data_IF_774540418817
#
_entry.id   IF_774540418817
#
_cell.length_a   1.000
_cell.length_b   1.000
_cell.length_c   1.000
_cell.angle_alpha   90.00
_cell.angle_beta   90.00
_cell.angle_gamma   90.00
#
_symmetry.space_group_name_H-M   'P 1'
#
loop_
_entity.id
_entity.type
_entity.pdbx_description
1 polymer ?
#
# COMPACT_ATOMS: atom_id res chain seq x y z
N UNK A 1 38.68 -4.57 83.18
CA UNK A 1 39.86 -5.22 83.06
C UNK A 1 39.32 -6.37 82.00
N UNK A 2 39.61 -6.24 80.73
CA UNK A 2 40.44 -6.31 79.68
C UNK A 2 40.22 -8.32 79.38
N UNK A 3 40.31 -9.18 78.04
CA UNK A 3 40.28 -8.85 76.79
C UNK A 3 40.44 -9.85 75.81
N UNK A 4 39.76 -9.04 74.57
CA UNK A 4 39.87 -10.34 73.49
C UNK A 4 38.90 -11.69 73.38
N UNK A 5 38.72 -11.85 72.23
CA UNK A 5 39.10 -11.31 70.92
C UNK A 5 37.90 -12.12 70.10
N UNK A 6 37.38 -11.97 68.67
CA UNK A 6 37.06 -12.47 67.56
C UNK A 6 37.83 -13.65 67.00
N UNK A 7 37.59 -14.67 66.47
CA UNK A 7 37.86 -15.88 65.53
C UNK A 7 36.96 -16.48 64.87
N UNK A 8 36.84 -16.22 63.24
CA UNK A 8 36.08 -16.79 62.68
C UNK A 8 35.54 -18.39 62.71
N UNK A 9 34.63 -19.04 62.58
CA UNK A 9 35.12 -20.59 62.31
C UNK A 9 35.80 -20.77 60.65
N UNK A 10 36.14 -21.93 60.62
CA UNK A 10 37.18 -22.46 59.12
C UNK A 10 36.66 -23.00 58.36
N UNK A 11 36.52 -22.71 56.91
CA UNK A 11 35.65 -23.02 55.63
C UNK A 11 36.31 -24.63 55.62
N UNK A 12 34.35 -24.52 54.92
CA UNK A 12 34.24 -25.87 54.42
C UNK A 12 34.38 -25.91 52.93
N UNK A 13 35.08 -27.42 52.43
CA UNK A 13 35.33 -27.89 51.31
C UNK A 13 34.50 -28.11 49.95
N UNK A 14 34.42 -27.64 48.58
CA UNK A 14 33.77 -27.93 48.12
C UNK A 14 33.81 -29.03 47.41
N UNK A 15 32.83 -29.77 47.16
CA UNK A 15 33.04 -30.55 45.97
C UNK A 15 32.07 -30.27 44.71
N UNK A 16 33.06 -30.05 43.37
CA UNK A 16 32.62 -30.06 42.47
C UNK A 16 31.86 -30.74 41.64
N UNK A 17 30.19 -30.44 41.37
CA UNK A 17 29.64 -31.16 40.74
C UNK A 17 29.20 -30.57 39.41
N UNK A 18 29.76 -29.97 38.18
CA UNK A 18 30.05 -30.02 37.06
C UNK A 18 28.45 -30.69 36.66
N UNK A 19 27.42 -29.33 36.55
CA UNK A 19 25.88 -29.23 35.62
C UNK A 19 26.47 -28.46 34.97
N UNK A 20 26.40 -29.24 33.61
CA UNK A 20 26.25 -29.20 32.38
C UNK A 20 24.78 -28.66 32.12
N UNK A 21 25.23 -27.20 32.47
CA UNK A 21 24.07 -25.97 31.96
C UNK A 21 23.92 -25.78 30.35
N UNK A 22 23.59 -26.66 29.56
CA UNK A 22 23.00 -26.43 28.38
C UNK A 22 23.19 -24.25 28.12
N UNK A 23 23.37 -23.37 28.18
CA UNK A 23 23.02 -22.21 27.85
C UNK A 23 22.54 -22.35 26.47
N UNK A 24 21.68 -22.70 26.34
CA UNK A 24 20.55 -21.94 25.18
C UNK A 24 20.67 -20.64 24.99
N UNK A 25 21.18 -20.20 24.27
CA UNK A 25 21.72 -18.94 23.73
C UNK A 25 19.57 -18.59 23.78
N UNK A 26 19.51 -17.60 24.26
CA UNK A 26 18.32 -16.51 24.34
C UNK A 26 18.42 -16.06 22.71
N UNK A 27 18.37 -16.54 21.27
CA UNK A 27 18.19 -16.03 20.46
C UNK A 27 16.84 -15.49 20.41
N UNK A 28 17.38 -14.65 20.71
CA UNK A 28 16.03 -13.66 20.39
C UNK A 28 15.02 -14.13 19.46
N UNK A 29 13.89 -14.22 19.43
CA UNK A 29 12.41 -14.62 18.97
C UNK A 29 12.53 -13.12 18.52
N UNK A 30 13.00 -12.90 17.75
CA UNK A 30 13.15 -11.89 16.57
C UNK A 30 11.79 -12.43 15.48
N UNK A 31 10.67 -12.22 15.90
CA UNK A 31 9.22 -12.51 15.79
C UNK A 31 9.16 -11.46 14.27
N UNK A 32 9.18 -12.57 13.38
CA UNK A 32 8.69 -12.19 12.23
C UNK A 32 7.25 -11.49 11.95
N UNK A 33 7.62 -10.34 12.28
CA UNK A 33 5.93 -9.13 11.83
C UNK A 33 6.60 -8.79 10.41
N UNK A 34 5.87 -10.05 9.80
CA UNK A 34 5.85 -9.37 8.07
C UNK A 34 4.76 -8.11 8.39
N UNK A 35 5.74 -7.02 8.38
CA UNK A 35 5.35 -5.86 8.98
C UNK A 35 4.35 -5.41 7.56
N UNK A 36 3.28 -4.98 8.02
CA UNK A 36 2.31 -3.74 7.42
C UNK A 36 3.24 -2.79 7.07
N UNK A 37 3.63 -2.51 5.85
CA UNK A 37 4.24 -1.32 5.16
C UNK A 37 3.56 -0.03 5.25
N UNK A 38 3.53 1.03 6.38
CA UNK A 38 2.77 1.86 6.55
C UNK A 38 3.38 3.01 5.19
N UNK A 39 2.32 3.16 4.67
CA UNK A 39 2.97 4.08 3.02
C UNK A 39 3.39 5.48 3.69
N UNK A 40 4.74 5.87 2.94
CA UNK A 40 5.16 7.06 3.71
C UNK A 40 3.88 8.61 3.24
N UNK A 41 3.85 9.33 4.22
CA UNK A 41 3.12 10.35 4.07
C UNK A 41 3.72 11.58 4.26
N UNK A 42 3.64 12.71 3.66
CA UNK A 42 4.35 13.91 3.48
C UNK A 42 3.12 14.56 3.80
N UNK A 43 2.87 15.41 4.79
CA UNK A 43 2.40 16.62 5.20
C UNK A 43 1.11 17.43 4.46
N UNK A 44 0.00 17.33 4.08
CA UNK A 44 -0.50 17.89 2.89
C UNK A 44 -0.71 17.30 1.28
N UNK A 45 0.31 16.10 1.28
CA UNK A 45 0.27 15.36 0.11
C UNK A 45 -0.88 14.32 0.54
N UNK A 46 -1.85 13.65 -0.73
CA UNK A 46 -2.29 12.22 -0.38
C UNK A 46 -1.23 11.25 -0.09
N UNK A 47 -1.75 10.31 0.79
CA UNK A 47 -0.79 9.30 0.93
C UNK A 47 -0.36 8.29 0.36
N UNK A 48 1.31 8.25 0.16
CA UNK A 48 1.74 7.59 -1.46
C UNK A 48 1.48 8.13 -2.42
N UNK A 49 2.01 9.12 -2.22
CA UNK A 49 1.14 10.26 -3.71
C UNK A 49 2.38 9.88 -4.77
N UNK A 50 2.16 9.50 -5.59
CA UNK A 50 3.54 9.49 -6.78
C UNK A 50 3.00 10.19 -8.26
N UNK A 51 4.23 10.22 -9.18
CA UNK A 51 4.24 10.79 -10.25
C UNK A 51 3.62 9.51 -11.24
N UNK A 52 3.15 9.09 -12.36
CA UNK A 52 3.17 8.14 -12.77
C UNK A 52 3.70 8.91 -14.42
N UNK A 53 3.03 9.48 -14.82
CA UNK A 53 3.21 10.26 -16.31
C UNK A 53 3.43 11.82 -15.94
N UNK A 54 4.26 12.33 -16.53
CA UNK A 54 4.73 13.74 -17.00
C UNK A 54 5.12 14.51 -18.10
N UNK A 55 4.23 15.51 -19.09
CA UNK A 55 4.78 16.05 -20.04
C UNK A 55 3.29 16.33 -20.63
N UNK A 56 2.86 15.87 -21.95
CA UNK A 56 1.61 16.16 -22.20
C UNK A 56 1.29 15.47 -21.87
N UNK A 57 1.13 14.18 -21.27
CA UNK A 57 0.29 13.66 -20.38
C UNK A 57 0.69 13.61 -19.33
N UNK A 58 0.08 14.34 -18.23
CA UNK A 58 0.21 14.30 -16.49
C UNK A 58 -0.89 13.32 -16.19
N UNK A 59 -0.13 12.07 -15.44
CA UNK A 59 -1.01 11.57 -14.39
C UNK A 59 -0.36 11.04 -13.20
N UNK A 60 -1.12 11.11 -11.86
CA UNK A 60 -0.39 11.02 -10.77
C UNK A 60 -1.00 9.60 -9.94
N UNK A 61 -1.29 9.25 -8.78
CA UNK A 61 -1.18 8.36 -8.10
C UNK A 61 -1.52 8.58 -6.78
N UNK A 62 -1.95 7.88 -6.08
CA UNK A 62 -1.62 7.56 -4.32
C UNK A 62 -2.83 7.71 -3.99
N UNK A 63 -3.20 7.40 -2.29
CA UNK A 63 -4.43 7.33 -1.66
C UNK A 63 -5.55 8.03 -1.72
N UNK A 64 -6.62 7.92 -0.61
CA UNK A 64 -7.70 8.70 -0.89
C UNK A 64 -7.62 9.89 -0.40
N UNK A 65 -7.45 11.26 -1.07
CA UNK A 65 -7.36 12.22 -0.05
C UNK A 65 -8.50 12.55 0.86
N UNK A 66 -7.82 13.25 2.08
CA UNK A 66 -8.36 13.30 3.23
C UNK A 66 -8.84 14.67 3.60
N UNK A 67 -8.34 15.71 3.28
CA UNK A 67 -8.60 17.02 3.58
C UNK A 67 -8.08 18.39 2.93
N UNK A 68 -8.42 19.39 3.19
CA UNK A 68 -8.58 20.30 2.35
C UNK A 68 -7.18 20.65 1.81
N UNK A 69 -6.04 20.29 2.39
CA UNK A 69 -4.56 20.68 2.19
C UNK A 69 -4.16 19.51 0.92
N UNK A 70 -4.78 18.47 1.22
CA UNK A 70 -4.26 17.22 0.18
C UNK A 70 -5.38 17.78 -1.04
N UNK A 71 -6.67 18.30 -0.89
CA UNK A 71 -7.63 18.60 -1.93
C UNK A 71 -7.02 19.57 -2.93
N UNK A 72 -6.32 20.78 -1.76
CA UNK A 72 -5.77 21.85 -2.45
C UNK A 72 -4.30 21.21 -3.02
N UNK A 73 -3.77 20.89 -2.91
CA UNK A 73 -2.31 20.29 -3.38
C UNK A 73 -2.37 19.45 -4.79
N UNK A 74 -3.70 19.03 -5.14
CA UNK A 74 -4.07 18.51 -5.75
C UNK A 74 -4.73 19.34 -7.48
N UNK A 75 -4.85 20.10 -6.44
CA UNK A 75 -5.08 21.71 -7.58
C UNK A 75 -4.29 22.12 -8.02
N UNK A 76 -3.50 22.48 -6.96
CA UNK A 76 -1.90 23.02 -7.39
C UNK A 76 -0.99 22.47 -8.57
N UNK A 77 -1.48 20.74 -8.75
CA UNK A 77 -0.89 19.67 -9.71
C UNK A 77 -2.05 19.82 -11.05
N UNK A 78 -2.68 20.60 -11.02
CA UNK A 78 -3.50 21.20 -11.57
C UNK A 78 -4.26 20.11 -12.50
N UNK A 79 -4.70 19.05 -11.36
CA UNK A 79 -5.91 17.64 -11.79
C UNK A 79 -7.16 18.24 -11.54
N UNK A 80 -7.54 17.67 -13.05
CA UNK A 80 -9.15 18.01 -13.76
C UNK A 80 -9.84 16.22 -13.08
N UNK A 81 -9.55 15.36 -13.60
CA UNK A 81 -9.99 14.24 -13.14
C UNK A 81 -9.09 13.28 -12.22
N UNK A 82 -10.26 12.54 -11.17
CA UNK A 82 -9.84 11.80 -10.23
C UNK A 82 -10.59 10.27 -10.85
N UNK A 83 -10.07 9.65 -10.73
CA UNK A 83 -10.40 7.83 -11.13
C UNK A 83 -10.06 7.11 -9.85
N UNK A 84 -11.22 6.69 -8.86
CA UNK A 84 -11.28 6.57 -7.63
C UNK A 84 -11.81 4.96 -7.91
N UNK A 85 -11.04 3.95 -7.24
CA UNK A 85 -11.34 2.63 -7.25
C UNK A 85 -11.34 2.08 -6.03
N UNK A 86 -11.69 2.62 -4.93
CA UNK A 86 -13.07 1.99 -3.87
C UNK A 86 -14.05 2.87 -3.62
N UNK A 87 -15.02 1.57 -3.34
CA UNK A 87 -15.88 2.22 -2.79
C UNK A 87 -16.19 2.73 -1.18
N UNK A 88 -15.55 1.98 -0.36
CA UNK A 88 -15.38 1.79 0.84
C UNK A 88 -14.33 2.45 1.63
N UNK A 89 -14.13 2.91 1.97
CA UNK A 89 -13.00 3.75 3.02
C UNK A 89 -13.11 4.40 4.42
N UNK A 90 -12.38 4.17 5.38
CA UNK A 90 -12.14 4.20 6.78
C UNK A 90 -11.84 5.91 7.12
N UNK A 91 -11.08 6.24 5.81
CA UNK A 91 -10.44 7.61 5.94
C UNK A 91 -11.79 8.56 5.48
N UNK A 92 -12.65 8.77 4.68
CA UNK A 92 -13.33 9.79 3.76
C UNK A 92 -14.67 8.81 3.61
N UNK A 93 -15.70 9.46 3.31
CA UNK A 93 -16.84 8.99 2.87
C UNK A 93 -16.89 9.18 1.37
N UNK A 94 -17.47 8.22 0.62
CA UNK A 94 -18.00 8.88 -0.46
C UNK A 94 -18.84 10.22 -1.00
N UNK A 95 -20.00 10.20 -0.15
CA UNK A 95 -20.21 12.03 -0.04
C UNK A 95 -19.23 13.01 0.60
N UNK A 96 -18.52 12.18 1.39
CA UNK A 96 -17.25 13.78 1.78
C UNK A 96 -16.63 14.33 0.66
N UNK A 97 -15.98 13.28 -0.02
CA UNK A 97 -15.25 13.28 -1.24
C UNK A 97 -15.58 14.18 -2.38
N UNK A 98 -16.88 13.82 -2.13
CA UNK A 98 -18.08 14.35 -3.65
C UNK A 98 -17.86 16.11 -3.35
N UNK A 99 -18.38 16.41 -2.19
CA UNK A 99 -18.37 17.55 -1.53
C UNK A 99 -17.06 17.92 -2.27
N UNK A 100 -15.68 18.13 -1.53
CA UNK A 100 -14.42 18.23 -1.97
C UNK A 100 -13.93 18.40 -3.60
N UNK A 101 -14.67 17.37 -4.19
CA UNK A 101 -14.61 17.10 -5.76
C UNK A 101 -15.51 18.48 -6.07
N UNK A 102 -16.51 18.73 -5.55
CA UNK A 102 -17.38 20.34 -5.96
C UNK A 102 -16.39 21.57 -5.94
N UNK A 103 -15.93 21.38 -4.32
CA UNK A 103 -15.70 22.16 -3.79
C UNK A 103 -14.28 23.26 -4.75
N UNK A 104 -13.18 21.71 -5.36
CA UNK A 104 -12.40 21.57 -6.37
C UNK A 104 -12.20 22.02 -7.05
N UNK A 105 -13.59 21.84 -7.84
CA UNK A 105 -14.25 21.75 -9.50
C UNK A 105 -13.21 20.46 -10.05
N UNK A 106 -13.35 19.28 -9.52
CA UNK A 106 -12.64 18.13 -9.97
C UNK A 106 -13.49 17.24 -10.34
N UNK A 107 -13.18 16.72 -11.50
CA UNK A 107 -13.97 15.57 -11.65
C UNK A 107 -13.88 13.57 -11.34
N UNK A 108 -14.95 13.18 -10.60
CA UNK A 108 -14.77 12.41 -10.44
C UNK A 108 -15.20 11.04 -11.44
N UNK A 109 -14.17 9.81 -11.36
CA UNK A 109 -14.69 8.73 -11.99
C UNK A 109 -14.81 7.74 -11.28
N UNK A 110 -15.83 7.23 -10.73
CA UNK A 110 -15.81 5.98 -10.15
C UNK A 110 -16.07 4.88 -10.46
N UNK A 111 -14.97 3.96 -10.65
CA UNK A 111 -14.69 2.56 -10.70
C UNK A 111 -14.24 2.03 -10.03
N UNK A 112 -14.86 1.60 -9.02
CA UNK A 112 -15.19 0.64 -7.89
C UNK A 112 -14.38 -0.84 -8.06
N UNK A 113 -13.19 -1.63 -7.66
CA UNK A 113 -13.08 -2.56 -7.84
C UNK A 113 -12.68 -3.17 -6.02
N UNK A 114 -12.88 -4.83 -6.24
CA UNK A 114 -12.43 -5.24 -5.28
C UNK A 114 -10.54 -5.43 -5.23
N UNK A 115 -10.40 -6.25 -3.96
CA UNK A 115 -10.91 -6.58 -2.58
C UNK A 115 -11.23 -4.90 -1.86
N UNK A 116 -12.36 -4.67 -1.86
CA UNK A 116 -12.45 -3.43 -0.71
C UNK A 116 -12.18 -3.04 0.90
N UNK A 117 -11.98 -2.36 1.27
CA UNK A 117 -12.01 -1.99 2.44
C UNK A 117 -12.74 -2.62 3.38
N UNK A 118 -12.33 -3.73 4.63
CA UNK A 118 -13.30 -4.34 5.56
C UNK A 118 -13.75 -2.84 6.37
N UNK A 119 -15.15 -2.57 6.67
CA UNK A 119 -15.71 -1.67 7.78
C UNK A 119 -16.52 -2.24 8.58
N UNK A 120 -15.91 -2.24 9.86
CA UNK A 120 -16.82 -2.88 11.03
C UNK A 120 -18.28 -2.33 10.80
N UNK A 121 -19.22 -3.31 10.21
CA UNK A 121 -20.79 -2.62 10.36
C UNK A 121 -21.15 -2.42 9.35
N UNK A 122 -20.17 -2.09 8.21
CA UNK A 122 -20.81 -1.63 6.70
C UNK A 122 -20.31 -2.40 5.87
N UNK A 123 -19.58 -3.00 5.89
CA UNK A 123 -18.91 -3.84 4.61
C UNK A 123 -17.82 -4.78 5.03
N UNK A 124 -17.83 -5.92 5.86
CA UNK A 124 -16.88 -7.20 5.91
C UNK A 124 -16.74 -8.46 5.48
N UNK A 125 -16.49 -8.12 3.80
CA UNK A 125 -16.60 -9.63 3.24
C UNK A 125 -14.91 -9.54 2.53
N UNK A 126 -14.47 -10.17 4.17
CA UNK A 126 -13.11 -10.61 3.86
C UNK A 126 -13.27 -11.62 3.36
N UNK A 127 -12.84 -12.16 1.95
CA UNK A 127 -12.48 -13.29 1.74
C UNK A 127 -11.91 -14.02 1.96
N UNK A 128 -11.87 -15.45 2.53
CA UNK A 128 -11.14 -15.99 3.77
C UNK A 128 -9.61 -17.11 2.93
N UNK A 129 -9.54 -16.65 1.51
CA UNK A 129 -8.60 -17.17 1.07
C UNK A 129 -7.49 -15.74 0.16
N UNK A 130 -8.07 -14.78 0.23
CA UNK A 130 -7.10 -13.32 -0.13
C UNK A 130 -6.93 -13.64 -1.36
N UNK A 131 -7.76 -14.20 -2.07
CA UNK A 131 -7.45 -14.47 -3.07
C UNK A 131 -8.73 -13.59 -4.37
N UNK A 132 -8.95 -12.83 -4.02
CA UNK A 132 -10.64 -12.00 -4.45
C UNK A 132 -9.92 -11.32 -6.07
N UNK A 133 -10.02 -11.26 -6.80
CA UNK A 133 -9.89 -10.98 -7.80
C UNK A 133 -10.42 -9.46 -8.10
N UNK A 134 -10.54 -8.38 -8.39
CA UNK A 134 -11.25 -7.36 -9.03
C UNK A 134 -12.14 -7.96 -10.04
N UNK A 135 -13.32 -7.39 -9.99
CA UNK A 135 -14.06 -7.86 -10.38
C UNK A 135 -14.05 -7.02 -12.21
N UNK A 136 -14.65 -8.47 -13.00
CA UNK A 136 -14.09 -8.55 -14.19
C UNK A 136 -14.90 -7.28 -15.19
N UNK A 137 -13.42 -6.85 -15.76
CA UNK A 137 -13.33 -5.42 -17.30
C UNK A 137 -13.20 -4.43 -16.13
N UNK A 138 -13.36 -4.23 -14.70
CA UNK A 138 -13.07 -3.41 -13.94
C UNK A 138 -11.98 -2.49 -13.89
N UNK A 139 -10.66 -3.74 -14.07
CA UNK A 139 -9.61 -2.65 -14.08
C UNK A 139 -9.40 -2.32 -15.77
N UNK A 140 -9.75 -2.99 -16.62
CA UNK A 140 -9.98 -2.26 -18.17
C UNK A 140 -10.67 -1.29 -18.73
N UNK A 141 -11.66 -1.16 -17.03
CA UNK A 141 -12.64 0.20 -17.45
C UNK A 141 -11.59 1.23 -17.07
N UNK A 142 -10.95 1.19 -15.62
CA UNK A 142 -9.78 2.30 -15.11
C UNK A 142 -8.96 2.41 -16.34
N UNK A 143 -8.32 1.77 -17.03
CA UNK A 143 -7.69 2.28 -17.61
C UNK A 143 -8.31 2.76 -19.34
N UNK A 144 -9.00 2.82 -19.63
CA UNK A 144 -10.08 3.54 -20.73
C UNK A 144 -10.33 4.60 -19.48
N UNK A 145 -11.09 4.95 -18.60
CA UNK A 145 -10.96 6.16 -18.20
C UNK A 145 -9.63 6.77 -18.00
N UNK A 146 -8.95 6.70 -17.24
CA UNK A 146 -7.70 7.22 -17.15
C UNK A 146 -6.97 7.71 -18.50
N UNK A 147 -6.80 6.85 -19.60
CA UNK A 147 -6.12 7.04 -21.20
C UNK A 147 -7.17 8.72 -21.54
N UNK A 148 -8.85 8.48 -21.43
CA UNK A 148 -9.80 9.53 -22.27
C UNK A 148 -9.32 10.49 -21.21
N UNK A 149 -9.36 10.75 -19.91
CA UNK A 149 -9.32 11.96 -19.30
C UNK A 149 -7.96 12.40 -19.25
N UNK A 150 -6.85 11.62 -19.36
CA UNK A 150 -5.66 12.39 -19.46
C UNK A 150 -5.47 12.90 -20.96
N UNK A 151 -6.31 12.65 -21.61
CA UNK A 151 -6.47 13.65 -23.21
C UNK A 151 -7.11 15.08 -22.71
N UNK A 152 -7.49 15.05 -21.76
CA UNK A 152 -8.34 16.12 -21.30
C UNK A 152 -7.69 17.09 -20.44
N UNK A 153 -6.53 16.34 -19.56
CA UNK A 153 -5.90 17.16 -18.38
C UNK A 153 -5.18 16.17 -17.54
N UNK A 154 -4.74 16.33 -16.57
CA UNK A 154 -4.07 15.87 -15.64
C UNK A 154 -4.86 14.84 -14.95
N UNK A 155 -4.49 13.77 -14.84
CA UNK A 155 -5.34 12.53 -14.13
C UNK A 155 -4.61 12.41 -12.60
N UNK A 156 -5.93 12.03 -11.60
CA UNK A 156 -5.33 11.72 -10.21
C UNK A 156 -6.18 10.16 -10.10
N UNK A 157 -5.25 9.19 -9.65
CA UNK A 157 -5.63 7.76 -9.67
C UNK A 157 -5.72 7.30 -8.08
N UNK A 158 -6.76 6.87 -7.58
CA UNK A 158 -6.38 6.03 -6.09
C UNK A 158 -7.44 5.12 -5.62
N UNK A 159 -7.14 4.77 -4.86
CA UNK A 159 -7.62 3.44 -3.96
C UNK A 159 -8.13 4.44 -2.52
N UNK A 160 -7.85 3.50 -1.47
CA UNK A 160 -7.36 3.62 0.10
C UNK A 160 -6.53 4.36 0.25
N UNK A 161 -5.26 3.25 -0.23
CA UNK A 161 -3.83 3.73 0.39
C UNK A 161 -3.18 4.08 -0.69
N UNK A 162 -3.33 3.46 -1.56
CA UNK A 162 -2.82 3.91 -2.63
C UNK A 162 -2.03 2.83 -3.44
N UNK A 163 -1.72 1.69 -2.58
CA UNK A 163 -0.89 0.28 -2.82
C UNK A 163 -1.27 -0.60 -3.73
N UNK A 164 -2.26 -1.39 -3.71
CA UNK A 164 -2.74 -2.47 -4.27
C UNK A 164 -3.61 -2.26 -5.98
N UNK A 165 -5.07 -1.51 -5.36
CA UNK A 165 -5.97 -1.53 -6.35
C UNK A 165 -5.48 -0.54 -7.32
N UNK A 166 -4.35 0.84 -6.90
CA UNK A 166 -3.99 1.62 -7.70
C UNK A 166 -2.81 1.07 -8.21
N UNK A 167 -1.81 0.31 -7.41
CA UNK A 167 -0.67 -0.37 -8.06
C UNK A 167 -0.99 -1.29 -9.13
N UNK A 168 -2.01 -1.61 -8.96
CA UNK A 168 -2.66 -2.70 -10.27
C UNK A 168 -3.03 -1.80 -11.21
N UNK A 169 -3.76 -1.23 -11.75
CA UNK A 169 -4.27 -0.31 -12.67
C UNK A 169 -3.40 0.51 -12.45
N UNK A 170 -2.26 0.78 -12.39
CA UNK A 170 -1.24 1.61 -12.81
C UNK A 170 0.19 0.89 -13.57
N UNK A 171 -0.09 -0.30 -12.94
CA UNK A 171 0.99 -1.18 -13.44
C UNK A 171 0.65 -2.03 -14.85
N UNK A 172 -0.68 -2.17 -14.94
CA UNK A 172 -1.60 -2.37 -16.12
C UNK A 172 -1.73 -1.30 -17.02
N UNK A 173 -1.43 -0.03 -16.81
CA UNK A 173 -1.72 0.97 -17.71
C UNK A 173 0.16 0.98 -18.18
N UNK A 174 1.10 1.00 -17.59
CA UNK A 174 2.52 1.22 -18.03
C UNK A 174 2.34 -0.19 -18.94
N UNK A 175 2.06 -1.16 -19.06
CA UNK A 175 1.90 -2.07 -19.60
C UNK A 175 1.29 -2.46 -21.25
N UNK A 176 0.13 -2.08 -21.17
CA UNK A 176 -1.17 -2.01 -21.87
C UNK A 176 -0.82 -0.43 -22.88
N UNK A 177 -1.07 0.46 -22.52
CA UNK A 177 -0.80 2.32 -22.89
C UNK A 177 0.70 2.56 -23.36
N UNK A 178 1.61 2.64 -21.97
CA UNK A 178 3.25 3.16 -22.26
C UNK A 178 4.13 2.02 -22.68
N UNK A 179 3.57 0.67 -23.13
CA UNK A 179 4.60 -0.58 -23.71
C UNK A 179 5.47 -0.80 -22.70
N UNK A 180 5.83 -0.70 -21.29
CA UNK A 180 6.46 -1.27 -20.06
C UNK A 180 6.28 -2.41 -20.25
N UNK A 181 7.45 -3.40 -20.08
CA UNK A 181 7.62 -4.95 -19.87
C UNK A 181 7.18 -5.18 -18.60
N UNK A 182 6.94 -6.26 -18.31
CA UNK A 182 5.92 -6.87 -17.00
C UNK A 182 6.91 -6.89 -15.95
N UNK A 183 8.35 -7.00 -16.01
CA UNK A 183 9.05 -7.08 -14.96
C UNK A 183 9.27 -5.50 -14.47
N UNK A 184 9.50 -4.23 -15.60
CA UNK A 184 9.66 -3.36 -15.34
C UNK A 184 8.63 -2.41 -14.31
N UNK A 185 6.98 -3.01 -14.98
CA UNK A 185 5.84 -2.35 -14.42
C UNK A 185 5.66 -3.05 -12.99
N UNK A 186 6.02 -4.22 -12.48
CA UNK A 186 5.93 -4.68 -11.39
C UNK A 186 7.07 -4.19 -10.58
N UNK A 187 8.24 -4.09 -10.84
CA UNK A 187 9.18 -2.98 -9.86
C UNK A 187 8.86 -1.80 -9.96
N UNK A 188 8.24 -1.48 -10.51
CA UNK A 188 7.36 0.24 -9.93
C UNK A 188 6.15 -0.28 -9.01
N UNK A 189 5.30 -0.81 -9.33
CA UNK A 189 4.28 -1.26 -8.21
C UNK A 189 4.89 -1.68 -7.11
N UNK A 190 6.11 -2.63 -6.88
CA UNK A 190 6.11 -2.81 -5.74
C UNK A 190 7.40 -1.62 -4.57
N UNK A 191 7.89 -0.52 -5.74
CA UNK A 191 8.13 0.25 -4.76
C UNK A 191 6.85 1.22 -4.17
N UNK A 192 5.79 0.70 -4.69
CA UNK A 192 4.56 1.38 -3.41
C UNK A 192 3.99 0.09 -2.68
N UNK A 193 4.71 -0.28 -2.11
CA UNK A 193 4.58 -1.39 -0.59
C UNK A 193 2.90 -2.15 -0.95
N UNK A 194 2.35 -2.85 -2.11
CA UNK A 194 1.67 -3.58 -2.52
C UNK A 194 1.64 -4.82 -1.08
N UNK A 195 0.36 -4.85 -0.47
CA UNK A 195 0.05 -6.07 0.14
C UNK A 195 0.36 -7.32 -0.38
N UNK A 196 1.70 -8.10 -0.43
CA UNK A 196 1.37 -9.64 -0.44
C UNK A 196 0.44 -10.68 -0.30
N UNK A 197 -0.25 -10.40 1.03
CA UNK A 197 -1.32 -11.33 1.10
C UNK A 197 -2.55 -11.07 0.00
N UNK A 198 -2.88 -10.11 -0.50
CA UNK A 198 -3.90 -10.16 -1.40
C UNK A 198 -3.40 -10.88 -2.62
N UNK A 199 -3.43 -12.22 -3.03
CA UNK A 199 -3.08 -12.94 -3.98
C UNK A 199 -4.06 -12.75 -4.95
N UNK A 200 -5.07 -12.08 -4.92
CA UNK A 200 -6.06 -11.57 -6.16
C UNK A 200 -5.85 -10.67 -6.96
N UNK A 201 -5.39 -9.73 -6.61
CA UNK A 201 -4.72 -8.70 -6.96
C UNK A 201 -3.45 -9.23 -7.92
N UNK A 202 -2.53 -10.26 -6.55
CA UNK A 202 -1.01 -10.22 -7.81
C UNK A 202 -1.72 -10.94 -8.71
N UNK A 203 -2.62 -12.27 -8.62
CA UNK A 203 -3.27 -12.91 -9.86
C UNK A 203 -3.34 -11.96 -10.83
N UNK A 204 -4.62 -10.97 -10.79
CA UNK A 204 -5.02 -10.30 -12.14
C UNK A 204 -3.41 -9.63 -12.33
N UNK A 205 -2.80 -9.05 -12.10
CA UNK A 205 -1.51 -8.73 -12.81
C UNK A 205 -0.99 -10.07 -13.21
N UNK A 206 -0.25 -10.85 -12.43
CA UNK A 206 0.33 -12.23 -13.45
C UNK A 206 0.05 -12.60 -14.37
N UNK A 207 -1.97 -12.55 -15.04
CA UNK A 207 -2.30 -13.42 -16.02
C UNK A 207 -2.12 -12.02 -17.18
N UNK A 208 -1.57 -10.84 -17.37
CA UNK A 208 -1.16 -10.04 -17.91
C UNK A 208 -0.21 -10.62 -19.12
N UNK A 209 -0.85 -10.45 -20.23
CA UNK A 209 0.04 -11.00 -21.68
C UNK A 209 1.43 -9.89 -21.66
N UNK A 210 2.58 -10.48 -21.54
CA UNK A 210 3.51 -9.66 -21.99
C UNK A 210 3.71 -9.15 -23.34
N UNK A 211 4.14 -8.14 -23.57
CA UNK A 211 3.99 -7.69 -24.98
C UNK A 211 5.60 -8.34 -25.82
N UNK A 212 5.19 -8.78 -27.06
CA UNK A 212 6.25 -9.81 -28.10
C UNK A 212 7.72 -8.89 -28.15
N UNK A 213 7.56 -7.55 -27.66
CA UNK A 213 8.36 -6.46 -27.78
C UNK A 213 9.15 -6.78 -26.68
N UNK A 214 9.26 -7.42 -25.63
CA UNK A 214 9.77 -7.56 -24.32
C UNK A 214 10.33 -9.09 -24.36
N UNK A 215 10.74 -9.47 -25.58
CA UNK A 215 11.25 -11.03 -25.31
C UNK A 215 12.35 -10.32 -25.46
N UNK A 216 13.68 -10.08 -25.08
CA UNK A 216 14.94 -10.48 -25.33
C UNK A 216 15.09 -11.37 -24.75
#
# INVERSE_FOLDING_TARGET
MNDQKQSLPPLAKIPSRIRRTVFLPIATVIALLAGCQTPPHEEGKPVNFGVVSEGPISIYRGGQPVDDKEWEFLKEKKVKTIVKLNKYSDAVSESDEDKFAGKYKIKVIKVFMGPEDCIPGVHCSIDPDLDEMPAKNSVATAIEEITVAAGNGPVYVHCSHGQDRTGLVVALYRMRVQGYCKKKADDERNQYYPNTLLRGIKKEFDQERESPACKN
#
